data_IF_045874874887
#
_entry.id   IF_045874874887
#
_cell.length_a   1.000
_cell.length_b   1.000
_cell.length_c   1.000
_cell.angle_alpha   90.00
_cell.angle_beta   90.00
_cell.angle_gamma   90.00
#
_symmetry.space_group_name_H-M   'P 1'
#
loop_
_entity.id
_entity.type
_entity.pdbx_description
1 polymer ?
#
# COMPACT_ATOMS: atom_id res chain seq x y z
N UNK A 1 12.36 -3.20 -5.73
CA UNK A 1 13.20 -4.64 -5.16
C UNK A 1 14.46 -4.19 -4.49
N UNK A 2 14.14 -3.84 -3.17
CA UNK A 2 14.81 -2.99 -2.37
C UNK A 2 15.80 -3.76 -1.37
N UNK A 3 16.72 -3.11 -0.50
CA UNK A 3 17.09 -3.40 0.92
C UNK A 3 15.81 -3.40 1.79
N UNK A 4 15.59 -4.67 2.74
CA UNK A 4 14.44 -4.52 3.68
C UNK A 4 15.10 -3.54 4.94
N UNK A 5 14.39 -2.24 5.28
CA UNK A 5 14.53 -1.54 6.26
C UNK A 5 13.62 -1.68 7.51
N UNK A 6 12.30 -1.73 7.62
CA UNK A 6 11.09 -2.32 8.10
C UNK A 6 10.37 -3.23 7.72
N UNK A 7 9.86 -3.57 8.86
CA UNK A 7 8.92 -4.83 8.53
C UNK A 7 7.62 -4.76 9.12
N UNK A 8 6.50 -4.47 8.84
CA UNK A 8 5.79 -4.48 9.44
C UNK A 8 4.15 -4.74 9.27
N UNK A 9 3.30 -5.58 10.12
CA UNK A 9 1.93 -6.19 9.91
C UNK A 9 0.67 -5.73 10.54
N UNK A 10 -0.25 -6.15 9.80
CA UNK A 10 -1.70 -5.41 10.43
C UNK A 10 -2.51 -6.74 10.35
N UNK A 11 -3.34 -6.60 11.76
CA UNK A 11 -4.52 -7.79 12.10
C UNK A 11 -5.50 -7.19 12.23
N UNK A 12 -6.46 -8.24 12.85
CA UNK A 12 -7.78 -7.53 13.46
C UNK A 12 -8.70 -6.77 12.81
N UNK A 13 -8.67 -6.91 10.94
CA UNK A 13 -8.70 -5.98 10.44
C UNK A 13 -10.47 -6.65 9.79
N UNK A 14 -11.44 -5.06 9.69
CA UNK A 14 -12.56 -5.72 9.13
C UNK A 14 -13.25 -5.05 8.07
N UNK A 15 -14.08 -6.01 7.36
CA UNK A 15 -14.14 -5.17 5.88
C UNK A 15 -15.20 -4.04 6.61
N UNK A 16 -15.70 -3.25 7.11
CA UNK A 16 -15.93 -2.12 6.69
C UNK A 16 -15.57 -0.84 7.41
N UNK A 17 -13.92 -1.69 7.91
CA UNK A 17 -13.45 -0.24 7.75
C UNK A 17 -11.72 0.24 6.87
N UNK A 18 -12.19 0.36 5.97
CA UNK A 18 -10.86 0.42 4.72
C UNK A 18 -9.40 1.48 5.74
N UNK A 19 -8.49 0.88 5.04
CA UNK A 19 -6.90 1.96 5.12
C UNK A 19 -6.42 2.56 4.05
N UNK A 20 -5.60 3.35 4.14
CA UNK A 20 -4.56 3.87 3.27
C UNK A 20 -5.32 5.52 2.26
N UNK A 21 -5.63 5.47 1.25
CA UNK A 21 -5.78 6.99 0.89
C UNK A 21 -4.62 7.66 0.81
N UNK A 22 -3.28 7.04 0.33
CA UNK A 22 -2.30 8.34 0.45
C UNK A 22 -1.12 7.59 -0.12
N UNK A 23 -0.21 8.33 -0.78
CA UNK A 23 0.95 8.09 -1.54
C UNK A 23 2.25 8.09 -0.61
N UNK A 24 3.27 7.67 -1.13
CA UNK A 24 4.50 7.90 -0.93
C UNK A 24 5.54 8.25 -1.76
N UNK A 25 6.62 9.43 -1.66
CA UNK A 25 7.34 9.82 -2.41
C UNK A 25 8.80 8.89 -2.62
N UNK A 26 9.08 7.95 -1.88
CA UNK A 26 10.21 7.45 -1.89
C UNK A 26 9.98 5.67 -1.22
N UNK A 27 9.19 5.75 -0.98
CA UNK A 27 9.15 4.52 -0.36
C UNK A 27 8.66 3.33 -1.00
N UNK A 28 9.35 2.63 -1.41
CA UNK A 28 9.37 0.95 -2.13
C UNK A 28 8.60 0.10 -1.03
N UNK A 29 7.46 -1.09 -1.34
CA UNK A 29 6.56 -1.92 -0.36
C UNK A 29 6.58 -3.27 -1.25
N UNK A 30 6.42 -4.03 -0.39
CA UNK A 30 5.95 -5.43 -0.67
C UNK A 30 5.02 -5.93 -0.31
N UNK A 31 4.08 -6.24 0.06
CA UNK A 31 2.52 -7.02 0.45
C UNK A 31 2.16 -7.70 0.12
N UNK A 32 2.21 -8.73 1.50
CA UNK A 32 1.45 -10.24 1.38
C UNK A 32 0.56 -10.36 2.40
N UNK A 33 -0.33 -11.44 1.86
CA UNK A 33 -1.65 -11.33 2.13
C UNK A 33 -1.15 -13.23 3.06
N UNK A 34 -0.95 -12.87 4.38
CA UNK A 34 -0.65 -14.02 5.03
C UNK A 34 -1.49 -14.93 5.61
N UNK A 35 -2.84 -14.11 6.01
CA UNK A 35 -3.91 -15.02 6.11
C UNK A 35 -5.36 -14.06 5.37
N UNK A 36 -6.51 -14.63 5.04
CA UNK A 36 -7.63 -13.95 4.57
C UNK A 36 -7.62 -13.15 3.05
N UNK A 37 -8.06 -12.34 2.75
CA UNK A 37 -8.05 -11.39 1.83
C UNK A 37 -7.97 -10.12 1.75
N UNK A 38 -7.62 -9.00 1.26
CA UNK A 38 -8.13 -7.99 0.92
C UNK A 38 -8.04 -7.11 -0.82
N UNK A 39 -8.43 -6.11 -0.99
CA UNK A 39 -8.31 -5.43 -1.92
C UNK A 39 -7.19 -4.18 -2.07
N UNK A 40 -6.63 -4.00 -2.92
CA UNK A 40 -5.47 -3.18 -2.86
C UNK A 40 -6.12 -1.96 -3.85
N UNK A 41 -6.13 -0.53 -4.19
CA UNK A 41 -6.79 0.12 -5.24
C UNK A 41 -5.06 0.94 -5.28
N UNK A 42 -4.74 0.67 -6.89
CA UNK A 42 -3.45 1.32 -6.90
C UNK A 42 -3.86 2.63 -8.33
N UNK A 43 -3.25 3.73 -7.75
CA UNK A 43 -3.53 4.75 -8.67
C UNK A 43 -2.37 5.42 -9.19
N UNK A 44 -1.79 5.65 -10.21
CA UNK A 44 -0.28 5.90 -10.41
C UNK A 44 -0.11 7.98 -10.85
N UNK A 45 -1.84 8.47 -10.86
CA UNK A 45 -2.08 9.58 -11.36
C UNK A 45 -3.02 9.79 -12.79
N UNK A 46 -2.76 8.51 -13.63
CA UNK A 46 -3.61 8.38 -14.71
C UNK A 46 -4.10 7.29 -15.05
N UNK A 47 -3.62 6.13 -14.56
CA UNK A 47 -4.29 4.62 -14.45
C UNK A 47 -4.79 4.07 -12.95
N UNK A 48 -5.81 3.60 -13.01
CA UNK A 48 -6.24 2.95 -11.83
C UNK A 48 -6.53 1.13 -12.03
N UNK A 49 -5.80 0.78 -11.12
CA UNK A 49 -6.35 -0.72 -11.18
C UNK A 49 -6.35 -1.13 -9.58
N UNK A 50 -7.21 -2.46 -9.27
CA UNK A 50 -7.50 -3.12 -8.30
C UNK A 50 -7.03 -4.17 -8.11
N UNK A 51 -6.28 -4.46 -7.37
CA UNK A 51 -5.71 -5.87 -7.41
C UNK A 51 -6.14 -6.79 -6.05
N UNK A 52 -6.67 -7.83 -6.11
CA UNK A 52 -7.21 -8.88 -5.26
C UNK A 52 -5.63 -9.74 -4.47
N UNK A 53 -5.44 -9.59 -3.36
CA UNK A 53 -4.67 -10.19 -2.46
C UNK A 53 -5.17 -11.00 -1.54
N UNK A 54 -5.19 -12.27 -1.75
CA UNK A 54 -5.64 -13.82 -0.99
C UNK A 54 -5.05 -14.96 -0.83
N UNK A 55 -3.37 -15.03 -0.88
CA UNK A 55 -3.01 -16.29 -1.03
C UNK A 55 -1.34 -15.52 -0.33
N UNK A 56 -0.81 -16.67 0.50
CA UNK A 56 0.39 -16.26 1.29
C UNK A 56 2.06 -16.04 0.07
N UNK A 57 1.68 -17.29 -0.78
CA UNK A 57 2.90 -17.21 -1.97
C UNK A 57 2.96 -16.21 -2.89
N UNK A 58 1.97 -15.00 -2.98
CA UNK A 58 1.88 -14.02 -3.96
C UNK A 58 2.22 -12.89 -3.10
N UNK A 59 3.19 -11.82 -3.50
CA UNK A 59 3.75 -10.79 -2.92
C UNK A 59 3.10 -9.48 -4.40
N UNK A 60 2.78 -8.24 -3.77
CA UNK A 60 2.26 -7.03 -4.67
C UNK A 60 3.53 -6.22 -4.11
N UNK A 61 4.58 -6.07 -5.27
CA UNK A 61 4.92 -4.81 -5.12
C UNK A 61 4.46 -3.65 -5.30
N UNK A 62 4.98 -2.51 -4.85
CA UNK A 62 4.23 -1.19 -4.98
C UNK A 62 5.49 -0.03 -4.92
N UNK A 63 6.28 0.49 -6.01
CA UNK A 63 6.77 1.17 -5.89
C UNK A 63 7.07 2.74 -6.04
N UNK A 64 7.47 3.93 -5.91
CA UNK A 64 7.79 5.10 -5.44
C UNK A 64 6.45 5.91 -6.06
N UNK A 65 5.80 6.98 -6.05
CA UNK A 65 4.93 7.56 -6.71
C UNK A 65 3.48 6.96 -7.23
N UNK A 66 3.45 6.02 -5.87
CA UNK A 66 1.80 5.13 -5.69
C UNK A 66 0.82 5.60 -5.12
N UNK A 67 0.07 6.40 -5.36
CA UNK A 67 -1.41 6.07 -4.00
C UNK A 67 -1.84 5.01 -4.28
N UNK A 68 -2.43 4.42 -2.96
CA UNK A 68 -3.15 3.46 -2.58
C UNK A 68 -4.36 3.43 -1.43
N UNK A 69 -5.19 2.71 -1.68
CA UNK A 69 -6.24 2.25 -1.02
C UNK A 69 -6.64 0.43 -0.34
N UNK A 70 -6.21 0.27 0.36
CA UNK A 70 -6.50 -1.21 1.22
C UNK A 70 -7.36 -1.04 1.92
N UNK A 71 -8.79 -2.02 1.25
CA UNK A 71 -10.40 -2.27 1.74
C UNK A 71 -10.53 -3.67 1.48
N UNK A 72 -11.82 -3.55 2.03
CA UNK A 72 -12.39 -5.12 1.69
C UNK A 72 -11.42 -6.49 2.31
N UNK A 73 -10.79 -5.58 3.68
CA UNK A 73 -10.14 -6.45 4.00
C UNK A 73 -11.06 -8.25 4.68
N UNK A 74 -10.83 -9.51 4.57
CA UNK A 74 -11.98 -10.42 5.12
C UNK A 74 -11.79 -10.20 6.65
N UNK A 75 -12.80 -10.79 7.69
CA UNK A 75 -12.73 -10.22 9.24
C UNK A 75 -11.03 -11.31 9.74
N UNK A 76 -10.56 -10.33 10.43
CA UNK A 76 -9.56 -11.31 11.17
C UNK A 76 -7.58 -11.16 10.31
N UNK A 77 -7.90 -10.71 8.88
CA UNK A 77 -7.23 -11.18 7.40
C UNK A 77 -5.93 -10.31 7.88
N UNK A 78 -4.62 -10.86 8.14
CA UNK A 78 -3.15 -10.82 7.79
C UNK A 78 -2.52 -9.85 7.13
N UNK A 79 -1.46 -8.84 6.43
CA UNK A 79 -0.61 -8.44 5.87
C UNK A 79 0.36 -7.80 5.99
N UNK A 80 1.02 -8.35 5.56
CA UNK A 80 2.48 -8.46 6.52
C UNK A 80 2.73 -7.18 4.76
N UNK A 81 3.89 -6.57 5.54
CA UNK A 81 4.41 -5.41 4.54
C UNK A 81 6.17 -5.19 5.06
N UNK A 82 6.62 -5.90 4.14
CA UNK A 82 8.33 -5.70 3.67
C UNK A 82 8.19 -3.64 2.41
N UNK A 83 8.96 -3.02 3.71
CA UNK A 83 9.44 -1.48 3.66
C UNK A 83 10.59 -0.88 3.07
N UNK A 84 10.94 -0.78 2.17
CA UNK A 84 12.84 0.29 1.75
C UNK A 84 13.00 0.97 2.59
N UNK A 85 12.54 2.02 3.54
CA UNK A 85 12.44 2.53 4.38
C UNK A 85 12.35 2.44 6.28
N UNK A 86 12.60 3.01 6.77
CA UNK A 86 12.09 3.29 8.68
C UNK A 86 10.72 4.44 8.29
N UNK A 87 10.07 4.28 9.06
CA UNK A 87 9.02 5.39 9.09
C UNK A 87 9.35 6.72 9.20
N UNK A 88 9.00 7.40 8.15
CA UNK A 88 8.89 9.26 7.91
C UNK A 88 7.29 9.45 8.07
N UNK A 89 6.92 9.73 8.90
CA UNK A 89 5.15 10.41 8.45
C UNK A 89 5.40 11.88 7.33
N UNK A 90 6.69 12.52 6.84
CA UNK A 90 7.00 13.87 6.16
C UNK A 90 7.02 12.75 4.88
N UNK A 91 6.79 11.51 4.45
CA UNK A 91 6.53 11.00 3.46
C UNK A 91 5.43 10.63 2.87
N UNK A 92 4.42 10.52 3.88
CA UNK A 92 2.89 10.90 3.61
C UNK A 92 2.03 11.76 2.68
N UNK A 93 1.78 11.32 1.40
CA UNK A 93 1.53 12.77 0.82
C UNK A 93 -0.56 12.08 0.57
N UNK A 94 -1.25 13.00 1.15
CA UNK A 94 -2.94 12.32 1.79
C UNK A 94 -3.35 12.97 1.15
N UNK A 95 -2.92 14.00 0.29
CA UNK A 95 -3.77 14.98 -0.58
C UNK A 95 -3.75 14.40 -1.81
N UNK A 96 -5.08 14.10 -2.34
CA UNK A 96 -4.62 13.49 -3.96
C UNK A 96 -4.37 14.68 -5.23
N UNK A 97 -4.60 16.15 -5.01
CA UNK A 97 -4.58 16.84 -5.55
C UNK A 97 -2.64 17.09 -5.40
N UNK A 98 -2.30 17.02 -4.66
CA UNK A 98 -0.98 17.13 -4.09
C UNK A 98 0.35 15.97 -5.09
N UNK A 99 -0.35 14.60 -4.92
CA UNK A 99 0.21 13.63 -5.25
C UNK A 99 -0.02 13.69 -6.94
N UNK A 100 -0.79 14.12 -7.48
CA UNK A 100 -0.83 14.77 -8.65
C UNK A 100 0.26 15.85 -9.33
N UNK A 101 0.20 16.80 -8.31
CA UNK A 101 1.16 18.03 -8.60
C UNK A 101 2.40 17.09 -8.72
N UNK A 102 3.17 16.73 -7.71
CA UNK A 102 4.36 16.15 -7.84
C UNK A 102 4.76 14.93 -8.71
N UNK A 103 3.71 14.30 -8.89
CA UNK A 103 4.04 13.50 -10.36
C UNK A 103 4.43 13.66 -11.26
N UNK A 104 3.44 15.12 -11.50
CA UNK A 104 3.95 16.14 -12.87
C UNK A 104 4.86 17.10 -13.26
N UNK A 105 4.81 17.25 -11.93
CA UNK A 105 6.69 18.04 -12.10
C UNK A 105 7.91 17.15 -11.66
N UNK A 106 7.25 16.01 -12.00
CA UNK A 106 8.72 15.22 -12.16
C UNK A 106 8.84 14.24 -13.69
#
# INVERSE_FOLDING_TARGET
PFEIKRVYYIFDTDPNFPRGAHAHKNLEQVLIMMSGSCDIILNDGKNCEKICLNRPDMGLYIGKNMWREMKNFSYGAKLLVLASDFYDEKEYIRNYNEFLRNINDT
#
